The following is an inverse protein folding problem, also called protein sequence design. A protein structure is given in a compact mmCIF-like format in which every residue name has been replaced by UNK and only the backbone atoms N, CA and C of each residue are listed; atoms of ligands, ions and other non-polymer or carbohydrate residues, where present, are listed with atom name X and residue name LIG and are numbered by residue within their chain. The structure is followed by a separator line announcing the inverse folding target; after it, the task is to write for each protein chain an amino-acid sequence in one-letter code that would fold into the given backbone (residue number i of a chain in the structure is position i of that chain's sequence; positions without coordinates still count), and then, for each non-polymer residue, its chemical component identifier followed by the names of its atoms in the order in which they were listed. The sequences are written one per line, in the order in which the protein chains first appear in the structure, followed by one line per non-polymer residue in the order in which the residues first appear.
data_IF_369717055959
#
_entry.id   IF_369717055959
#
_cell.length_a   1.000
_cell.length_b   1.000
_cell.length_c   1.000
_cell.angle_alpha   90.00
_cell.angle_beta   90.00
_cell.angle_gamma   90.00
#
_symmetry.space_group_name_H-M   'P 1'
#
loop_
_entity.id
_entity.type
_entity.pdbx_description
1 polymer ?
#
# COMPACT_ATOMS: atom_id res chain seq x y z
N UNK A 1 -4.76 -24.88 38.31
CA UNK A 1 -3.64 -23.75 39.14
C UNK A 1 -2.55 -23.47 38.31
N UNK A 2 -2.55 -23.74 37.07
CA UNK A 2 -1.69 -23.40 36.20
C UNK A 2 -1.99 -22.35 35.62
N UNK A 3 -3.52 -22.45 35.26
CA UNK A 3 -4.51 -21.20 34.40
C UNK A 3 -3.77 -19.60 35.19
N UNK A 4 -3.62 -19.48 36.78
CA UNK A 4 -3.91 -18.88 37.34
C UNK A 4 -2.34 -18.68 37.22
N UNK A 5 -1.29 -19.50 37.66
CA UNK A 5 0.19 -18.41 37.53
C UNK A 5 0.54 -17.88 35.81
N UNK A 6 -0.34 -18.68 35.02
CA UNK A 6 -0.34 -17.96 33.40
C UNK A 6 -1.03 -16.54 33.32
N UNK A 7 -1.97 -16.42 34.23
CA UNK A 7 -2.47 -15.22 34.26
C UNK A 7 -2.19 -14.15 35.01
N UNK A 8 -0.94 -14.48 35.89
CA UNK A 8 -0.26 -13.55 37.11
C UNK A 8 1.21 -13.34 36.66
N UNK A 9 1.91 -14.27 35.61
CA UNK A 9 3.06 -13.88 34.47
C UNK A 9 2.62 -13.47 33.30
N UNK A 10 1.71 -13.59 32.80
CA UNK A 10 1.18 -12.37 31.86
C UNK A 10 1.04 -10.87 32.34
N UNK A 11 0.32 -10.98 33.72
CA UNK A 11 0.29 -9.66 34.15
C UNK A 11 1.09 -8.57 34.82
N UNK A 12 2.04 -9.75 35.26
CA UNK A 12 3.44 -9.18 35.50
C UNK A 12 4.49 -8.68 34.15
N UNK A 13 4.02 -9.69 33.26
CA UNK A 13 4.69 -9.04 32.17
C UNK A 13 4.60 -8.17 31.48
N UNK A 14 3.27 -8.12 31.55
CA UNK A 14 2.34 -6.19 31.20
C UNK A 14 2.86 -5.02 31.71
N UNK A 15 3.02 -5.18 33.15
CA UNK A 15 3.39 -4.45 34.22
C UNK A 15 4.94 -3.73 34.16
N UNK A 16 5.74 -4.66 33.90
CA UNK A 16 7.19 -4.70 33.36
C UNK A 16 7.21 -4.08 31.96
N UNK A 17 6.42 -3.90 31.45
CA UNK A 17 6.65 -3.56 29.33
C UNK A 17 5.77 -1.63 29.95
N UNK A 18 5.06 -1.50 30.72
CA UNK A 18 4.26 -0.33 31.18
C UNK A 18 5.70 0.40 31.57
N UNK A 19 6.25 -0.27 32.58
CA UNK A 19 7.15 0.66 33.41
C UNK A 19 8.31 1.00 32.87
N UNK A 20 8.97 0.22 31.62
CA UNK A 20 9.69 0.65 30.51
C UNK A 20 8.98 1.86 29.96
N UNK A 21 8.25 1.65 29.23
CA UNK A 21 7.14 2.36 28.37
C UNK A 21 7.18 3.80 28.96
N UNK A 22 6.76 3.66 30.17
CA UNK A 22 6.67 4.95 31.54
C UNK A 22 8.37 5.69 31.31
N UNK A 23 8.96 4.91 31.75
CA UNK A 23 10.78 5.98 31.60
C UNK A 23 10.56 6.36 30.11
N UNK A 24 9.99 6.13 29.22
CA UNK A 24 10.58 6.88 28.07
C UNK A 24 9.18 7.95 27.84
N UNK A 25 8.29 7.70 28.41
CA UNK A 25 7.05 9.10 28.82
C UNK A 25 7.20 10.31 29.72
N UNK A 26 8.16 10.11 30.00
CA UNK A 26 8.41 11.28 30.82
C UNK A 26 8.61 13.01 30.23
N UNK A 27 8.66 12.89 29.26
CA UNK A 27 8.20 14.58 28.74
C UNK A 27 6.80 14.66 28.07
N UNK A 28 5.92 14.12 28.53
CA UNK A 28 4.55 14.60 28.01
C UNK A 28 3.86 14.57 29.23
N UNK A 29 3.58 14.45 30.40
CA UNK A 29 2.45 15.17 31.22
C UNK A 29 2.61 16.27 31.61
N UNK A 30 2.76 17.17 31.48
CA UNK A 30 2.44 19.03 31.96
C UNK A 30 1.04 18.88 32.66
N UNK A 31 0.91 18.23 34.19
CA UNK A 31 -0.16 19.13 34.98
C UNK A 31 0.10 20.34 34.87
N UNK A 32 -1.11 20.83 34.60
CA UNK A 32 -1.41 22.69 35.18
C UNK A 32 -2.71 22.96 34.88
N UNK A 33 -2.88 22.99 36.00
CA UNK A 33 -4.48 24.25 35.90
C UNK A 33 -3.76 25.05 35.64
N UNK A 34 -4.49 26.53 35.82
CA UNK A 34 -4.23 28.12 35.73
C UNK A 34 -4.16 28.60 34.70
N UNK A 35 -4.74 29.75 34.76
CA UNK A 35 -5.30 30.64 33.30
C UNK A 35 -4.14 31.79 33.14
N UNK A 36 -3.85 32.38 31.99
CA UNK A 36 -3.29 33.28 31.89
C UNK A 36 -2.06 33.42 30.93
N UNK A 37 -2.57 34.19 29.62
CA UNK A 37 -1.84 34.63 29.00
C UNK A 37 -0.72 34.55 28.01
N UNK A 38 -0.36 34.52 26.68
CA UNK A 38 -0.10 35.40 25.89
C UNK A 38 1.30 35.00 25.09
N UNK A 39 1.35 34.55 23.82
CA UNK A 39 2.10 34.71 23.06
C UNK A 39 3.52 34.45 22.72
N UNK A 40 3.79 33.46 21.43
CA UNK A 40 4.82 33.59 20.76
C UNK A 40 6.08 32.90 20.66
N UNK A 41 6.07 31.62 19.98
CA UNK A 41 6.60 31.25 19.07
C UNK A 41 8.48 30.42 19.46
N UNK A 42 8.21 29.33 19.78
CA UNK A 42 9.62 28.49 19.88
C UNK A 42 9.22 26.86 19.65
N UNK A 43 9.23 26.73 18.50
CA UNK A 43 9.11 24.82 18.32
C UNK A 43 8.88 23.89 19.35
N UNK A 44 7.77 23.90 18.77
CA UNK A 44 7.37 22.52 18.84
C UNK A 44 6.82 22.53 17.94
N UNK A 45 6.85 22.27 16.59
CA UNK A 45 5.91 21.43 15.55
C UNK A 45 5.36 20.08 16.14
N UNK A 46 4.33 20.49 16.90
CA UNK A 46 3.63 19.26 17.24
C UNK A 46 3.20 18.57 16.02
N UNK A 47 3.39 18.08 15.20
CA UNK A 47 2.98 17.66 13.98
C UNK A 47 2.01 17.56 13.79
N UNK A 48 1.07 18.31 13.78
CA UNK A 48 0.26 18.39 13.79
C UNK A 48 -1.09 17.26 12.69
N UNK A 49 -0.86 15.99 13.53
CA UNK A 49 -1.34 14.73 12.88
C UNK A 49 -2.76 15.01 12.73
N UNK A 50 -3.46 15.55 13.63
CA UNK A 50 -4.99 16.18 13.91
C UNK A 50 -5.15 17.26 12.82
N UNK A 51 -5.49 16.71 11.61
CA UNK A 51 -5.83 17.65 11.07
C UNK A 51 -7.57 18.55 11.51
N UNK A 52 -8.06 19.78 11.24
CA UNK A 52 -9.09 20.40 11.36
C UNK A 52 -10.32 19.62 10.51
N UNK A 53 -11.59 19.27 11.46
CA UNK A 53 -12.60 18.61 10.87
C UNK A 53 -13.29 19.21 9.05
N UNK A 54 -12.66 20.65 9.08
CA UNK A 54 -13.01 21.43 8.04
C UNK A 54 -12.44 21.38 7.11
N UNK A 55 -11.12 21.02 7.16
CA UNK A 55 -9.72 21.10 6.60
C UNK A 55 -9.72 19.35 5.64
N UNK A 56 -10.27 18.90 6.37
CA UNK A 56 -10.26 17.02 6.57
C UNK A 56 -11.24 16.71 5.27
N UNK A 57 -12.42 17.68 5.53
CA UNK A 57 -13.74 17.48 4.76
C UNK A 57 -13.72 17.92 3.06
N UNK A 58 -12.52 18.79 3.59
CA UNK A 58 -11.91 18.80 1.89
C UNK A 58 -11.49 18.06 1.20
N UNK A 59 -10.40 16.93 1.58
CA UNK A 59 -10.16 15.78 1.25
C UNK A 59 -11.09 14.42 0.69
N UNK A 60 -11.88 14.70 1.49
CA UNK A 60 -13.42 13.72 0.35
C UNK A 60 -14.21 14.44 -0.18
N UNK A 61 -14.33 15.64 -0.49
CA UNK A 61 -15.20 16.18 -1.29
C UNK A 61 -14.12 16.32 -2.53
N UNK A 62 -13.13 16.98 -2.24
CA UNK A 62 -12.03 16.49 -3.47
C UNK A 62 -12.43 14.47 -4.28
N UNK A 63 -12.19 13.92 -3.52
CA UNK A 63 -12.33 12.49 -3.94
C UNK A 63 -13.83 11.85 -4.61
N UNK A 64 -14.80 12.71 -4.21
CA UNK A 64 -16.05 12.49 -4.69
C UNK A 64 -16.25 13.04 -6.30
N UNK A 65 -15.84 14.16 -6.44
CA UNK A 65 -15.74 14.59 -7.81
C UNK A 65 -14.60 14.48 -8.74
N UNK A 66 -13.79 13.19 -9.05
CA UNK A 66 -13.29 12.87 -10.19
C UNK A 66 -14.46 13.50 -11.37
N UNK A 67 -14.20 13.96 -12.38
CA UNK A 67 -14.34 14.03 -13.40
C UNK A 67 -15.14 13.04 -14.64
N UNK A 68 -16.05 12.59 -14.75
CA UNK A 68 -15.98 11.85 -15.75
C UNK A 68 -14.44 11.83 -16.52
N UNK A 69 -13.95 10.21 -16.66
CA UNK A 69 -12.65 10.09 -17.64
C UNK A 69 -13.20 10.84 -18.66
N UNK A 70 -12.54 12.19 -19.69
CA UNK A 70 -12.57 12.41 -20.68
C UNK A 70 -12.45 11.17 -22.13
N UNK A 71 -12.94 12.29 -23.04
CA UNK A 71 -13.14 10.75 -24.09
C UNK A 71 -11.85 10.47 -24.48
N UNK A 72 -10.85 11.60 -24.94
CA UNK A 72 -9.80 10.98 -25.34
C UNK A 72 -8.88 10.48 -24.43
N UNK A 73 -8.83 10.81 -22.69
CA UNK A 73 -8.14 9.98 -22.15
C UNK A 73 -8.73 8.46 -22.18
N UNK A 74 -9.99 8.29 -22.41
CA UNK A 74 -10.84 6.62 -22.07
C UNK A 74 -9.97 6.04 -23.71
N UNK A 75 -9.37 6.67 -25.00
CA UNK A 75 -10.00 6.61 -26.20
C UNK A 75 -8.30 6.01 -25.91
N UNK A 76 -7.61 6.92 -25.02
CA UNK A 76 -5.84 6.49 -25.29
C UNK A 76 -4.90 5.35 -24.59
N UNK A 77 -6.63 5.17 -23.85
CA UNK A 77 -5.81 4.09 -22.86
C UNK A 77 -6.48 2.62 -23.41
N UNK A 78 -7.67 2.81 -24.40
CA UNK A 78 -8.48 1.56 -25.23
C UNK A 78 -7.07 0.97 -25.94
N UNK A 79 -6.60 1.87 -26.71
CA UNK A 79 -5.29 2.46 -27.73
C UNK A 79 -4.48 1.27 -27.08
N UNK A 80 -3.67 1.83 -25.53
CA UNK A 80 -2.71 1.07 -24.91
C UNK A 80 -2.74 -0.35 -24.59
N UNK A 81 -4.29 -0.70 -24.32
CA UNK A 81 -5.15 -2.12 -23.71
C UNK A 81 -5.21 -2.70 -25.15
N UNK A 82 -5.79 -2.68 -26.48
CA UNK A 82 -5.34 -2.97 -27.46
C UNK A 82 -4.14 -3.71 -28.14
N UNK A 83 -2.82 -2.58 -27.86
CA UNK A 83 -1.50 -3.02 -28.43
C UNK A 83 -0.98 -3.73 -27.05
N UNK A 84 -1.55 -3.89 -25.86
CA UNK A 84 -1.21 -5.00 -25.24
C UNK A 84 -1.71 -6.54 -25.54
N UNK A 85 -3.06 -6.04 -25.80
CA UNK A 85 -3.50 -7.44 -25.98
C UNK A 85 -2.86 -7.97 -27.28
N UNK A 86 -2.40 -7.04 -28.35
CA UNK A 86 -1.97 -7.63 -29.69
C UNK A 86 -0.09 -8.17 -29.69
N UNK A 87 0.52 -7.73 -28.74
CA UNK A 87 1.78 -7.95 -28.44
C UNK A 87 1.69 -9.50 -27.54
N UNK A 88 0.55 -9.36 -26.57
CA UNK A 88 0.29 -10.99 -25.70
C UNK A 88 -0.46 -12.31 -27.02
N UNK A 89 -0.97 -11.58 -28.02
CA UNK A 89 -1.19 -12.47 -28.86
C UNK A 89 -0.18 -13.25 -30.32
N UNK A 90 0.60 -11.86 -30.29
CA UNK A 90 2.17 -12.38 -31.17
C UNK A 90 3.08 -13.55 -30.52
N UNK A 91 2.89 -13.05 -28.84
CA UNK A 91 3.98 -14.05 -28.16
C UNK A 91 3.32 -15.45 -27.91
N UNK A 92 2.13 -15.63 -28.33
CA UNK A 92 1.22 -17.29 -28.14
C UNK A 92 1.65 -16.98 -29.73
N UNK A 93 1.33 -16.41 -30.72
CA UNK A 93 1.31 -17.41 -32.18
C UNK A 93 2.24 -17.61 -32.36
N UNK A 94 3.57 -16.73 -32.11
CA UNK A 94 5.00 -17.29 -32.35
C UNK A 94 5.37 -18.24 -31.76
N UNK A 95 4.88 -18.74 -30.26
CA UNK A 95 5.26 -19.75 -29.57
C UNK A 95 4.31 -21.42 -29.92
N UNK A 96 3.46 -20.91 -31.08
CA UNK A 96 2.31 -22.29 -31.50
C UNK A 96 3.30 -22.51 -33.50
N UNK A 97 3.68 -21.54 -33.66
CA UNK A 97 4.08 -21.30 -34.88
C UNK A 97 5.60 -22.04 -34.91
N UNK A 98 6.68 -21.69 -34.11
CA UNK A 98 7.61 -22.30 -33.33
C UNK A 98 7.64 -23.99 -33.67
N UNK A 99 6.71 -24.30 -32.81
CA UNK A 99 6.26 -25.52 -32.13
C UNK A 99 5.37 -26.53 -33.58
N UNK A 100 4.50 -25.90 -33.87
CA UNK A 100 4.14 -26.30 -35.60
C UNK A 100 5.66 -26.46 -36.74
N UNK A 101 6.12 -25.44 -37.02
CA UNK A 101 7.45 -25.75 -37.79
C UNK A 101 8.40 -26.72 -37.34
N UNK A 102 8.76 -26.86 -35.81
CA UNK A 102 9.64 -28.13 -35.37
C UNK A 102 8.96 -29.09 -35.48
N UNK A 103 7.60 -29.33 -35.47
CA UNK A 103 6.84 -30.80 -35.80
C UNK A 103 7.17 -31.22 -37.69
N UNK A 104 6.30 -30.19 -38.32
CA UNK A 104 7.19 -30.22 -39.57
C UNK A 104 8.60 -30.18 -40.31
N UNK A 105 8.77 -30.34 -39.58
CA UNK A 105 10.87 -29.81 -39.71
C UNK A 105 11.22 -31.55 -39.14
N UNK A 106 10.52 -32.28 -38.28
CA UNK A 106 10.70 -33.51 -38.22
C UNK A 106 10.37 -34.40 -39.13
N UNK A 107 9.03 -34.13 -39.43
CA UNK A 107 8.14 -35.11 -40.30
C UNK A 107 8.89 -34.93 -41.64
N UNK A 108 9.07 -33.69 -42.54
CA UNK A 108 9.62 -33.15 -43.97
C UNK A 108 11.07 -34.05 -43.23
N UNK A 109 11.83 -34.28 -42.45
CA UNK A 109 13.47 -34.23 -42.35
C UNK A 109 13.77 -35.83 -43.18
N UNK A 110 14.15 -35.79 -44.26
CA UNK A 110 14.85 -36.94 -44.67
C UNK A 110 15.52 -38.22 -43.87
N UNK A 111 14.87 -39.05 -43.93
CA UNK A 111 15.27 -40.19 -43.29
C UNK A 111 16.36 -40.97 -43.84
N UNK A 112 17.85 -40.01 -43.21
CA UNK A 112 18.85 -40.54 -43.74
C UNK A 112 19.51 -41.32 -42.06
N UNK A 113 19.34 -42.50 -42.56
CA UNK A 113 19.64 -43.96 -41.78
C UNK A 113 19.46 -45.24 -42.26
N UNK A 114 19.09 -45.80 -43.02
CA UNK A 114 19.70 -47.36 -43.51
C UNK A 114 20.07 -47.73 -44.99
#
# INVERSE_FOLDING_TARGET
MAWRRLLMASCLSAAVLLTMLQEGTGASMGTRQVAGQEAQEGEYVEQKIFMQESDASNFLRKRGKRSPKSRDKANVEKRQKLRADELQREYYEEQRNEFENFVEEQNDAPMLAA
#
